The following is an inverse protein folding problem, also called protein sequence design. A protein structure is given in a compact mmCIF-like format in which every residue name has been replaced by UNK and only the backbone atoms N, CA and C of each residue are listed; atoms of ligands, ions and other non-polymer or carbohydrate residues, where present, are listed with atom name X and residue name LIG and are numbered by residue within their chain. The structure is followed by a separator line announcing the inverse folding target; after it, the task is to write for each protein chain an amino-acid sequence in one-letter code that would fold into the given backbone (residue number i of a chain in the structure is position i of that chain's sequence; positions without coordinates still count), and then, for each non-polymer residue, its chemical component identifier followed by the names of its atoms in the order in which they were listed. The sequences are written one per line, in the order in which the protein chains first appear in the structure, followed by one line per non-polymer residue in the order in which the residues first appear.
data_IF_818441718810
#
_entry.id   IF_818441718810
#
_cell.length_a   1.000
_cell.length_b   1.000
_cell.length_c   1.000
_cell.angle_alpha   90.00
_cell.angle_beta   90.00
_cell.angle_gamma   90.00
#
_symmetry.space_group_name_H-M   'P 1'
#
loop_
_entity.id
_entity.type
_entity.pdbx_description
1 polymer ?
#
# COMPACT_ATOMS: atom_id res chain seq x y z
N UNK A 1 -92.48 -20.22 -14.16
CA UNK A 1 -91.71 -19.66 -15.15
C UNK A 1 -90.03 -19.04 -14.43
N UNK A 2 -88.98 -20.07 -14.64
CA UNK A 2 -88.21 -20.13 -15.94
C UNK A 2 -87.24 -19.71 -15.01
N UNK A 3 -86.12 -20.70 -15.37
CA UNK A 3 -84.65 -20.03 -15.53
C UNK A 3 -84.05 -19.32 -14.77
N UNK A 4 -83.01 -19.72 -14.16
CA UNK A 4 -81.82 -20.08 -15.03
C UNK A 4 -80.93 -21.02 -13.62
N UNK A 5 -80.92 -22.41 -14.12
CA UNK A 5 -79.44 -23.15 -13.51
C UNK A 5 -78.21 -22.71 -14.48
N UNK A 6 -77.19 -22.01 -14.32
CA UNK A 6 -75.84 -22.53 -14.89
C UNK A 6 -75.08 -21.52 -14.75
N UNK A 7 -74.50 -21.75 -13.73
CA UNK A 7 -73.22 -21.10 -13.25
C UNK A 7 -72.31 -21.62 -11.94
N UNK A 8 -72.25 -23.19 -11.89
CA UNK A 8 -71.38 -23.43 -10.29
C UNK A 8 -70.87 -24.63 -10.67
N UNK A 9 -69.64 -24.48 -12.43
CA UNK A 9 -68.81 -25.67 -12.62
C UNK A 9 -67.62 -24.99 -13.06
N UNK A 10 -66.76 -23.77 -12.62
CA UNK A 10 -65.59 -23.26 -12.71
C UNK A 10 -64.55 -22.66 -12.34
N UNK A 11 -64.86 -22.92 -10.68
CA UNK A 11 -64.19 -23.06 -9.99
C UNK A 11 -63.79 -24.06 -9.05
N UNK A 12 -63.04 -25.10 -9.56
CA UNK A 12 -62.50 -26.49 -8.72
C UNK A 12 -61.09 -26.87 -10.07
N UNK A 13 -60.45 -26.32 -10.27
CA UNK A 13 -59.51 -26.61 -11.04
C UNK A 13 -58.40 -25.41 -10.72
N UNK A 14 -57.35 -26.24 -10.58
CA UNK A 14 -55.90 -25.42 -10.08
C UNK A 14 -55.56 -25.20 -8.54
N UNK A 15 -55.41 -25.99 -7.81
CA UNK A 15 -54.42 -26.25 -6.81
C UNK A 15 -53.78 -27.40 -6.62
N UNK A 16 -52.72 -27.72 -7.88
CA UNK A 16 -52.15 -28.57 -7.62
C UNK A 16 -50.94 -28.10 -7.71
N UNK A 17 -50.50 -27.95 -6.28
CA UNK A 17 -49.27 -27.14 -5.75
C UNK A 17 -48.24 -28.98 -5.64
N UNK A 18 -47.68 -28.61 -7.17
CA UNK A 18 -46.01 -29.14 -7.00
C UNK A 18 -45.59 -29.52 -5.68
N UNK A 19 -45.74 -29.69 -4.53
CA UNK A 19 -44.43 -29.97 -3.42
C UNK A 19 -43.80 -31.14 -4.04
N UNK A 20 -42.76 -30.72 -4.74
CA UNK A 20 -41.48 -31.69 -4.95
C UNK A 20 -41.42 -32.25 -3.77
N UNK A 21 -41.41 -33.70 -3.69
CA UNK A 21 -40.95 -34.44 -2.57
C UNK A 21 -39.62 -33.73 -2.35
N UNK A 22 -38.87 -33.86 -0.46
CA UNK A 22 -37.98 -33.57 -0.29
C UNK A 22 -37.56 -34.69 -0.02
N UNK A 23 -37.04 -34.74 -0.97
CA UNK A 23 -35.96 -36.33 -1.04
C UNK A 23 -35.06 -35.62 0.35
N UNK A 24 -35.34 -36.49 1.58
CA UNK A 24 -33.89 -36.25 2.62
C UNK A 24 -32.58 -36.17 1.63
N UNK A 25 -32.03 -35.12 1.94
CA UNK A 25 -30.48 -35.16 1.79
C UNK A 25 -29.20 -36.64 2.22
N UNK A 26 -28.79 -36.91 1.88
CA UNK A 26 -27.99 -37.82 2.31
C UNK A 26 -27.25 -37.21 3.30
N UNK A 27 -26.86 -38.24 4.43
CA UNK A 27 -26.00 -37.35 5.57
C UNK A 27 -24.82 -36.92 4.74
N UNK A 28 -24.26 -37.82 3.62
CA UNK A 28 -23.13 -37.18 3.02
C UNK A 28 -23.30 -36.74 2.49
N UNK A 29 -24.25 -36.31 1.77
CA UNK A 29 -24.51 -34.69 0.69
C UNK A 29 -24.30 -33.59 2.15
N UNK A 30 -25.02 -33.94 3.08
CA UNK A 30 -25.07 -33.03 4.27
C UNK A 30 -23.69 -32.37 4.50
N UNK A 31 -22.74 -33.86 4.85
CA UNK A 31 -21.39 -33.36 5.07
C UNK A 31 -20.57 -32.85 4.62
N UNK A 32 -20.95 -33.16 3.09
CA UNK A 32 -20.28 -32.63 1.74
C UNK A 32 -20.19 -30.49 1.61
N UNK A 33 -21.71 -30.09 2.23
CA UNK A 33 -22.11 -28.98 1.98
C UNK A 33 -21.53 -28.34 3.24
N UNK A 34 -21.09 -28.94 4.22
CA UNK A 34 -20.63 -28.25 5.89
C UNK A 34 -18.99 -28.78 5.45
N UNK A 35 -18.65 -29.18 4.89
CA UNK A 35 -17.00 -29.01 4.60
C UNK A 35 -16.69 -28.35 3.60
N UNK A 36 -17.41 -27.74 2.31
CA UNK A 36 -17.33 -27.04 1.75
C UNK A 36 -17.58 -25.02 2.26
N UNK A 37 -18.94 -25.30 3.39
CA UNK A 37 -18.35 -23.96 3.73
C UNK A 37 -17.35 -24.02 4.98
N UNK A 38 -17.30 -24.85 5.38
CA UNK A 38 -15.58 -24.56 6.08
C UNK A 38 -15.04 -24.25 5.81
N UNK A 39 -14.33 -24.74 4.35
CA UNK A 39 -13.32 -24.45 3.58
C UNK A 39 -13.38 -23.54 2.98
N UNK A 40 -14.69 -22.45 2.88
CA UNK A 40 -14.85 -20.74 2.18
C UNK A 40 -15.15 -20.22 3.67
N UNK A 41 -15.50 -20.49 4.10
CA UNK A 41 -15.04 -19.72 5.82
C UNK A 41 -13.49 -19.72 5.93
N UNK A 42 -12.88 -20.89 6.10
CA UNK A 42 -11.34 -20.53 6.21
C UNK A 42 -10.52 -19.76 5.07
N UNK A 43 -11.05 -19.71 3.74
CA UNK A 43 -10.24 -18.66 2.87
C UNK A 43 -10.47 -16.89 2.84
N UNK A 44 -12.04 -17.41 3.42
CA UNK A 44 -12.62 -15.59 4.13
C UNK A 44 -11.96 -15.12 5.37
N UNK A 45 -11.72 -16.09 6.24
CA UNK A 45 -11.08 -15.54 7.19
C UNK A 45 -9.37 -15.10 6.91
N UNK A 46 -8.51 -15.97 6.31
CA UNK A 46 -7.24 -16.04 6.07
C UNK A 46 -7.13 -14.65 4.80
N UNK A 47 -8.20 -14.48 4.14
CA UNK A 47 -8.81 -13.11 3.28
C UNK A 47 -8.86 -11.94 3.92
N UNK A 48 -9.41 -12.13 5.15
CA UNK A 48 -9.96 -10.94 6.27
C UNK A 48 -9.00 -10.54 7.08
N UNK A 49 -7.88 -11.54 7.28
CA UNK A 49 -6.88 -11.72 8.27
C UNK A 49 -5.35 -10.40 7.47
N UNK A 50 -5.16 -10.95 5.95
CA UNK A 50 -4.49 -10.05 5.22
C UNK A 50 -5.15 -8.78 5.31
N UNK A 51 -6.19 -8.46 4.86
CA UNK A 51 -7.01 -7.50 4.70
C UNK A 51 -6.36 -6.20 5.82
N UNK A 52 -6.75 -7.20 6.59
CA UNK A 52 -6.21 -6.54 8.37
C UNK A 52 -4.96 -6.01 8.29
N UNK A 53 -3.73 -6.70 8.17
CA UNK A 53 -2.64 -6.36 8.22
C UNK A 53 -2.33 -5.35 7.25
N UNK A 54 -2.84 -5.40 5.78
CA UNK A 54 -2.50 -4.48 4.88
C UNK A 54 -3.19 -3.07 5.39
N UNK A 55 -4.16 -3.02 5.97
CA UNK A 55 -4.96 -1.90 6.24
C UNK A 55 -4.01 -1.36 7.81
N UNK A 56 -3.95 -2.33 8.11
CA UNK A 56 -2.71 -1.51 9.67
C UNK A 56 -1.28 -0.78 9.55
N UNK A 57 -0.88 -1.86 8.69
CA UNK A 57 0.35 -1.31 7.86
C UNK A 57 -0.02 0.04 6.77
N UNK A 58 -0.66 0.52 6.16
CA UNK A 58 -0.26 1.28 5.37
C UNK A 58 -1.16 2.31 6.20
N UNK A 59 -1.71 2.25 7.33
CA UNK A 59 -2.31 3.35 8.45
C UNK A 59 -1.22 3.61 8.53
N UNK A 60 0.00 2.92 9.09
CA UNK A 60 1.44 3.28 10.13
C UNK A 60 2.11 3.85 9.02
N UNK A 61 2.24 3.65 7.71
CA UNK A 61 2.84 3.74 7.25
C UNK A 61 2.89 5.72 6.80
N UNK A 62 1.71 5.62 6.45
CA UNK A 62 1.19 7.45 6.29
C UNK A 62 1.48 8.40 7.69
N UNK A 63 1.80 7.86 8.89
CA UNK A 63 2.39 8.20 9.98
C UNK A 63 3.78 8.42 10.13
N UNK A 64 4.60 7.75 9.41
CA UNK A 64 5.52 7.05 9.08
C UNK A 64 6.23 8.42 8.56
N UNK A 65 5.38 8.61 7.30
CA UNK A 65 5.64 9.37 5.72
C UNK A 65 5.10 11.34 6.21
N UNK A 66 3.92 11.41 7.46
CA UNK A 66 4.54 12.69 8.42
C UNK A 66 5.73 13.16 8.45
N UNK A 67 5.90 12.10 9.63
CA UNK A 67 7.03 12.07 10.60
C UNK A 67 8.37 12.38 9.78
N UNK A 68 8.37 11.59 8.48
CA UNK A 68 9.64 12.07 7.90
C UNK A 68 9.95 13.46 7.48
N UNK A 69 8.15 13.98 7.26
CA UNK A 69 8.38 15.33 6.76
C UNK A 69 9.06 16.44 8.04
N UNK A 70 8.64 15.72 8.73
CA UNK A 70 9.15 16.68 10.14
C UNK A 70 10.65 16.54 10.67
N UNK A 71 11.05 15.34 10.24
CA UNK A 71 12.30 14.53 10.64
C UNK A 71 13.34 15.86 9.53
N UNK A 72 12.68 15.84 7.99
CA UNK A 72 13.70 16.66 6.47
C UNK A 72 13.66 17.78 7.34
N UNK A 73 12.36 18.61 8.02
CA UNK A 73 12.36 19.67 8.44
C UNK A 73 13.58 20.18 9.22
N UNK A 74 13.67 19.29 10.99
CA UNK A 74 14.21 19.94 11.76
C UNK A 74 16.01 19.34 10.87
N UNK A 75 16.20 18.69 9.93
CA UNK A 75 17.60 18.66 9.02
C UNK A 75 17.97 20.14 8.30
N UNK A 76 16.96 20.69 7.61
CA UNK A 76 17.01 22.10 7.61
C UNK A 76 17.40 22.72 8.01
N UNK A 77 16.14 23.32 8.94
CA UNK A 77 16.55 24.21 10.13
C UNK A 77 18.01 23.88 10.85
N UNK A 78 18.78 22.83 11.08
CA UNK A 78 19.71 22.53 11.43
C UNK A 78 21.10 23.08 10.52
N UNK A 79 20.93 22.50 9.14
CA UNK A 79 21.53 23.08 8.35
C UNK A 79 21.99 24.61 7.73
N UNK A 80 20.50 25.63 8.38
CA UNK A 80 20.24 27.04 8.11
C UNK A 80 20.90 27.51 9.37
N UNK A 81 20.58 26.84 10.45
CA UNK A 81 21.35 27.28 11.71
C UNK A 81 22.58 27.22 12.15
N UNK A 82 23.27 26.46 11.42
CA UNK A 82 24.55 26.00 11.25
C UNK A 82 25.50 26.78 10.66
N UNK A 83 24.92 27.10 9.15
CA UNK A 83 25.39 28.18 8.30
C UNK A 83 25.43 29.71 8.90
N UNK A 84 24.89 30.21 9.97
CA UNK A 84 24.41 31.22 10.28
C UNK A 84 25.35 31.37 11.69
N UNK A 85 26.25 30.29 12.07
CA UNK A 85 27.22 29.99 13.16
C UNK A 85 26.79 29.67 14.04
N UNK A 86 25.62 28.77 14.34
CA UNK A 86 24.68 28.80 15.66
C UNK A 86 25.27 27.49 16.08
N UNK A 87 25.30 27.13 17.27
CA UNK A 87 25.07 25.89 17.85
C UNK A 87 24.11 24.76 17.95
N UNK A 88 24.72 23.54 17.01
CA UNK A 88 23.52 22.65 16.69
C UNK A 88 23.66 21.48 17.43
N UNK A 89 24.14 21.39 18.85
CA UNK A 89 24.14 20.12 19.34
C UNK A 89 22.90 19.57 20.04
N UNK A 90 22.04 20.74 20.60
CA UNK A 90 20.59 20.12 20.89
C UNK A 90 20.07 19.62 19.97
N UNK A 91 19.99 20.10 18.50
CA UNK A 91 19.53 19.87 17.25
C UNK A 91 19.64 18.25 17.19
N UNK A 92 21.06 18.16 16.90
CA UNK A 92 21.83 16.93 16.92
C UNK A 92 21.27 15.64 17.65
N UNK A 93 21.01 16.03 18.58
CA UNK A 93 20.20 15.03 19.70
C UNK A 93 18.94 15.03 19.28
N UNK A 94 18.19 15.93 18.96
CA UNK A 94 17.02 15.57 18.61
C UNK A 94 16.52 14.54 17.24
N UNK A 95 17.25 15.21 16.21
CA UNK A 95 17.81 14.39 15.32
C UNK A 95 17.79 12.87 15.67
N UNK A 96 19.10 12.70 16.20
CA UNK A 96 19.28 11.02 16.39
C UNK A 96 18.55 10.29 17.65
N UNK A 97 17.66 10.73 18.09
CA UNK A 97 16.19 10.41 18.45
C UNK A 97 15.37 10.02 17.53
N UNK A 98 14.71 11.25 16.61
CA UNK A 98 14.39 10.58 15.39
C UNK A 98 14.73 9.90 14.45
N UNK A 99 15.92 9.51 14.19
CA UNK A 99 16.82 8.49 13.27
C UNK A 99 16.41 7.01 14.24
N UNK A 100 16.76 6.74 15.55
CA UNK A 100 16.64 6.02 16.40
C UNK A 100 14.75 5.58 15.97
N UNK A 101 13.76 6.19 16.36
CA UNK A 101 12.39 5.97 15.83
C UNK A 101 12.18 5.63 14.73
N UNK A 102 13.26 6.45 13.77
CA UNK A 102 12.31 5.80 11.81
C UNK A 102 13.34 4.24 11.65
N UNK A 103 14.27 4.05 12.63
CA UNK A 103 15.07 2.45 12.71
C UNK A 103 14.56 1.18 13.20
N UNK A 104 13.27 1.98 14.22
CA UNK A 104 12.51 0.95 14.68
C UNK A 104 11.38 0.40 14.20
N UNK A 105 10.71 1.18 12.89
CA UNK A 105 9.95 1.02 11.46
C UNK A 105 10.71 0.56 11.00
N UNK A 106 11.91 0.04 10.44
CA UNK A 106 12.65 -0.03 9.36
C UNK A 106 12.73 0.86 8.48
N UNK A 107 12.24 2.03 8.76
CA UNK A 107 12.64 3.00 7.53
C UNK A 107 14.30 3.08 7.40
N UNK A 108 14.66 2.86 6.22
CA UNK A 108 16.21 2.93 5.87
C UNK A 108 16.27 4.31 4.63
N UNK A 109 16.96 5.00 4.63
CA UNK A 109 17.58 5.85 3.37
C UNK A 109 17.73 5.02 2.47
N UNK A 110 17.27 5.30 1.45
CA UNK A 110 17.70 5.15 -0.47
C UNK A 110 18.70 5.94 -0.44
N UNK A 111 20.81 5.00 -0.23
CA UNK A 111 21.77 5.47 -0.75
C UNK A 111 21.66 5.50 -2.63
N UNK A 112 21.90 7.09 -2.16
CA UNK A 112 22.01 7.68 -4.24
C UNK A 112 23.34 8.06 -4.51
N UNK A 113 24.25 8.62 -4.12
CA UNK A 113 25.77 9.03 -4.11
C UNK A 113 26.50 8.29 -5.23
N UNK A 114 26.96 8.99 -6.01
CA UNK A 114 27.59 7.75 -7.39
C UNK A 114 26.82 6.27 -7.36
N UNK A 115 26.00 6.34 -7.56
CA UNK A 115 25.22 5.22 -7.59
C UNK A 115 24.72 5.19 -9.36
N UNK A 116 24.22 4.66 -10.04
CA UNK A 116 23.01 4.30 -11.47
C UNK A 116 22.05 4.74 -10.99
N UNK A 117 21.21 5.31 -11.63
CA UNK A 117 19.90 5.68 -11.82
C UNK A 117 19.14 4.48 -11.57
N UNK A 118 18.51 3.79 -10.99
CA UNK A 118 17.31 3.06 -10.55
C UNK A 118 15.57 3.94 -10.81
N UNK A 119 15.16 3.51 -11.79
CA UNK A 119 13.53 3.93 -11.79
C UNK A 119 13.03 3.59 -10.33
N UNK A 120 13.49 2.52 -9.80
CA UNK A 120 12.65 2.04 -8.81
C UNK A 120 12.97 2.41 -7.55
N UNK A 121 13.99 2.94 -7.31
CA UNK A 121 14.28 3.99 -6.26
C UNK A 121 14.17 5.49 -6.29
N UNK A 122 14.79 6.19 -8.13
CA UNK A 122 14.71 7.04 -7.55
C UNK A 122 13.93 8.15 -8.71
N UNK A 123 13.43 9.36 -9.08
CA UNK A 123 13.01 10.01 -9.40
C UNK A 123 14.25 11.60 -9.67
N UNK A 124 14.23 11.93 -11.55
CA UNK A 124 15.60 12.46 -12.05
C UNK A 124 14.44 13.75 -11.85
N UNK A 125 15.03 14.81 -11.06
CA UNK A 125 14.65 16.13 -11.57
C UNK A 125 14.90 17.43 -12.30
N UNK A 126 16.70 16.53 -12.35
CA UNK A 126 17.87 17.30 -13.47
C UNK A 126 18.60 16.31 -13.63
N UNK A 127 19.22 17.04 -15.10
CA UNK A 127 19.99 15.87 -16.12
C UNK A 127 21.19 17.38 -15.68
N UNK A 128 22.41 16.72 -15.37
CA UNK A 128 23.61 18.09 -15.09
C UNK A 128 24.57 16.85 -16.04
N UNK A 129 25.12 18.38 -17.19
CA UNK A 129 26.20 17.87 -17.72
C UNK A 129 27.23 17.73 -17.11
N UNK A 130 27.86 16.42 -17.11
CA UNK A 130 29.03 16.08 -16.10
C UNK A 130 29.72 15.25 -16.91
N UNK A 131 31.11 15.30 -17.18
CA UNK A 131 31.76 14.51 -18.01
C UNK A 131 32.81 13.45 -16.96
N UNK A 132 33.17 13.93 -15.95
CA UNK A 132 33.96 13.05 -14.62
C UNK A 132 32.70 11.66 -14.41
N UNK A 133 31.43 11.65 -14.60
CA UNK A 133 30.81 10.48 -13.99
C UNK A 133 29.96 9.75 -15.55
N UNK A 134 30.06 8.69 -15.29
CA UNK A 134 29.37 7.75 -16.65
C UNK A 134 27.92 8.33 -16.89
N UNK A 135 27.49 7.96 -17.80
CA UNK A 135 26.08 8.76 -18.17
C UNK A 135 25.12 8.15 -17.33
N UNK A 136 24.15 8.89 -16.69
CA UNK A 136 22.88 8.04 -15.87
C UNK A 136 23.39 7.52 -14.34
N UNK A 137 24.48 8.76 -13.88
CA UNK A 137 24.99 8.29 -12.56
C UNK A 137 24.53 9.53 -11.89
N UNK A 138 23.69 8.90 -10.48
CA UNK A 138 23.62 10.20 -9.52
C UNK A 138 25.15 11.21 -8.72
N UNK A 139 24.70 12.08 -9.53
CA UNK A 139 26.21 13.66 -8.87
C UNK A 139 25.02 13.65 -7.97
N UNK A 140 24.34 14.36 -7.82
CA UNK A 140 23.39 14.86 -6.47
C UNK A 140 22.30 14.67 -6.23
N UNK A 141 22.51 14.39 -4.57
CA UNK A 141 21.00 14.04 -3.91
C UNK A 141 19.96 15.67 -3.84
N UNK A 142 19.02 15.66 -4.38
CA UNK A 142 18.07 17.32 -4.20
C UNK A 142 16.95 16.50 -2.70
N UNK A 143 16.38 15.54 -2.43
CA UNK A 143 15.84 15.17 -1.72
C UNK A 143 15.80 13.65 -1.21
N UNK A 144 16.03 13.17 -0.09
CA UNK A 144 15.93 11.38 0.46
C UNK A 144 14.98 10.96 0.33
N UNK A 145 15.39 9.75 -0.38
CA UNK A 145 14.20 8.58 -0.55
C UNK A 145 14.53 8.10 0.67
N UNK A 146 13.00 7.03 0.96
CA UNK A 146 12.93 6.25 2.50
C UNK A 146 12.33 4.73 2.25
N UNK A 147 12.70 3.60 2.38
CA UNK A 147 11.82 2.44 2.02
C UNK A 147 11.90 1.80 3.24
N UNK A 148 10.71 1.20 3.40
CA UNK A 148 10.00 0.40 4.48
C UNK A 148 9.91 -0.47 3.93
N UNK A 149 10.06 -1.50 5.24
CA UNK A 149 10.10 -3.24 4.99
C UNK A 149 10.39 -3.91 3.35
N UNK A 150 11.31 -3.40 2.50
CA UNK A 150 11.25 -3.07 1.46
C UNK A 150 10.69 -2.72 0.40
N UNK A 151 9.63 -1.69 0.86
CA UNK A 151 8.73 -1.27 -0.33
C UNK A 151 9.28 0.51 -0.18
N UNK A 152 9.17 0.98 -1.41
CA UNK A 152 9.44 2.31 -1.06
C UNK A 152 8.34 3.55 -0.81
N UNK A 153 8.65 4.08 -0.11
CA UNK A 153 8.08 4.94 0.74
C UNK A 153 8.28 6.29 0.28
N UNK A 154 9.11 7.01 -0.15
CA UNK A 154 9.20 7.97 -0.57
C UNK A 154 10.89 7.46 -1.48
N UNK A 155 10.20 8.42 -3.02
CA UNK A 155 11.65 8.16 -3.83
C UNK A 155 12.48 9.34 -4.19
N UNK A 156 13.99 8.82 -3.84
CA UNK A 156 14.97 9.95 -3.71
C UNK A 156 15.03 10.93 -4.68
N UNK A 157 15.20 12.05 -4.40
CA UNK A 157 14.84 12.94 -6.13
C UNK A 157 16.42 13.44 -5.80
N UNK A 158 17.04 13.16 -7.44
CA UNK A 158 18.25 13.13 -7.65
C UNK A 158 18.69 13.63 -8.88
N UNK A 159 19.73 14.28 -9.16
CA UNK A 159 19.91 14.55 -10.29
C UNK A 159 21.10 13.56 -11.21
N UNK A 160 21.34 13.47 -11.96
CA UNK A 160 22.11 12.33 -12.92
C UNK A 160 22.82 13.27 -14.08
N UNK A 161 23.81 12.41 -13.97
CA UNK A 161 25.00 12.63 -15.24
C UNK A 161 24.55 12.40 -16.41
N UNK A 162 24.75 13.66 -17.68
CA UNK A 162 24.44 13.62 -18.91
C UNK A 162 26.19 13.90 -19.83
N UNK A 163 26.15 13.20 -20.91
CA UNK A 163 27.66 13.30 -21.55
C UNK A 163 27.22 14.43 -22.28
N UNK A 164 28.34 15.43 -22.50
CA UNK A 164 28.10 16.79 -23.62
C UNK A 164 28.87 15.81 -24.65
N UNK A 165 28.16 15.52 -25.36
CA UNK A 165 27.95 15.11 -27.10
C UNK A 165 28.52 16.33 -28.03
N UNK A 166 30.23 16.34 -27.27
CA UNK A 166 30.40 17.54 -28.21
C UNK A 166 30.43 17.21 -30.05
N UNK A 167 29.28 18.11 -31.11
CA UNK A 167 29.49 17.86 -32.39
C UNK A 167 31.13 18.60 -32.84
#
# INVERSE_FOLDING_TARGET
MAENENNDKSFRQEADDKKEPLVPESVDAILEKERQKSLRLLADYQNLEKQIIDRVNSRGDKIILYFLTVYEDFIRAKYAYEKEGGNVDNLNGIIKNMESILGNYDVKPIETEGKKFDPKLHEVVQEIEDNDHEEGTIVKEIAKGYIIRDEVMKYSKVCVSKKIIKE
#
